data_IF_998748395224
#
_entry.id   IF_998748395224
#
_cell.length_a   1.000
_cell.length_b   1.000
_cell.length_c   1.000
_cell.angle_alpha   90.00
_cell.angle_beta   90.00
_cell.angle_gamma   90.00
#
_symmetry.space_group_name_H-M   'P 1'
#
loop_
_entity.id
_entity.type
_entity.pdbx_description
1 polymer ?
#
# COMPACT_ATOMS: atom_id res chain seq x y z
N UNK A 1 3.34 1.21 -13.58
CA UNK A 1 2.92 2.26 -13.79
C UNK A 1 1.64 2.73 -13.40
N UNK A 2 1.10 2.77 -12.06
CA UNK A 2 0.15 2.68 -11.08
C UNK A 2 -0.72 4.10 -10.98
N UNK A 3 0.30 4.83 -10.89
CA UNK A 3 -0.63 6.44 -11.16
C UNK A 3 -0.49 7.57 -12.04
N UNK A 4 0.10 6.94 -13.57
CA UNK A 4 0.68 8.37 -14.39
C UNK A 4 1.15 9.48 -13.39
N UNK A 5 1.47 9.01 -11.92
CA UNK A 5 1.95 10.33 -11.37
C UNK A 5 3.45 10.51 -10.98
N UNK A 6 3.92 11.60 -10.68
CA UNK A 6 5.11 11.64 -10.03
C UNK A 6 5.34 11.51 -9.03
N UNK A 7 6.34 10.97 -8.27
CA UNK A 7 6.67 10.83 -7.17
C UNK A 7 8.32 11.55 -6.67
N UNK A 8 8.71 11.62 -5.55
CA UNK A 8 10.01 12.11 -5.25
C UNK A 8 10.63 11.29 -4.39
N UNK A 9 12.05 11.26 -4.53
CA UNK A 9 12.58 10.60 -3.57
C UNK A 9 14.38 11.53 -3.04
N UNK A 10 14.66 11.54 -2.44
CA UNK A 10 16.22 11.62 -1.61
C UNK A 10 17.43 11.04 -1.70
N UNK A 11 18.53 11.04 -2.49
CA UNK A 11 19.69 10.23 -2.34
C UNK A 11 20.39 10.89 -0.95
N UNK A 12 19.94 10.12 -0.02
CA UNK A 12 19.84 10.58 1.80
C UNK A 12 21.52 10.56 1.79
N UNK A 13 22.12 9.33 1.48
CA UNK A 13 24.22 9.08 1.55
C UNK A 13 24.23 7.70 0.49
N UNK A 14 25.64 8.23 0.36
CA UNK A 14 25.99 6.99 -0.24
C UNK A 14 26.39 5.75 1.39
N UNK A 15 25.86 4.67 1.24
CA UNK A 15 26.37 3.24 1.65
C UNK A 15 27.49 2.52 2.03
N UNK A 16 28.77 2.75 2.84
CA UNK A 16 30.12 2.13 2.03
C UNK A 16 29.54 0.91 1.47
N UNK A 17 31.10 0.05 0.99
CA UNK A 17 30.71 -1.38 0.40
C UNK A 17 30.35 -2.05 1.36
N UNK A 18 29.71 -3.17 1.36
CA UNK A 18 29.44 -4.35 2.36
C UNK A 18 30.37 -5.24 2.60
N UNK A 19 30.82 -6.01 3.18
CA UNK A 19 31.89 -7.02 3.73
C UNK A 19 31.70 -7.92 2.49
N UNK A 20 30.38 -8.31 2.22
CA UNK A 20 29.91 -9.56 1.32
C UNK A 20 30.27 -9.15 -0.07
N UNK A 21 29.69 -7.73 -1.26
CA UNK A 21 29.42 -7.57 -2.17
C UNK A 21 30.45 -6.96 -2.79
N UNK A 22 31.04 -6.20 -1.79
CA UNK A 22 32.24 -4.71 -1.63
C UNK A 22 31.47 -3.92 -2.95
N UNK A 23 30.61 -3.49 -2.72
CA UNK A 23 29.91 -2.98 -3.77
C UNK A 23 28.84 -1.70 -3.02
N UNK A 24 29.52 -0.30 -2.96
CA UNK A 24 28.69 0.81 -2.89
C UNK A 24 26.95 1.12 -3.01
N UNK A 25 25.98 1.63 -2.29
CA UNK A 25 25.18 1.49 -2.52
C UNK A 25 24.47 2.80 -2.25
N UNK A 26 23.35 3.06 -3.13
CA UNK A 26 22.77 4.76 -2.90
C UNK A 26 21.40 4.34 -1.34
N UNK A 27 21.34 5.39 -0.55
CA UNK A 27 20.04 4.86 0.07
C UNK A 27 19.52 5.80 -0.34
N UNK A 28 18.22 5.09 -0.97
CA UNK A 28 16.96 6.10 -1.39
C UNK A 28 15.91 6.41 0.50
N UNK A 29 15.77 7.86 0.59
CA UNK A 29 14.70 8.41 1.30
C UNK A 29 13.15 8.58 0.57
N UNK A 30 12.20 7.97 0.33
CA UNK A 30 10.69 8.43 -0.51
C UNK A 30 10.73 9.16 0.72
N UNK A 31 9.98 10.54 -0.30
CA UNK A 31 9.51 11.49 0.00
C UNK A 31 8.21 11.99 -0.11
N UNK A 32 7.10 12.84 1.17
CA UNK A 32 6.33 12.92 1.05
C UNK A 32 5.58 13.72 -0.10
N UNK A 33 5.74 13.32 -1.74
CA UNK A 33 5.12 14.07 -2.55
C UNK A 33 4.95 13.64 -3.71
N UNK A 34 3.60 13.75 -4.18
CA UNK A 34 3.20 12.99 -5.80
C UNK A 34 2.12 14.58 -6.10
N UNK A 35 2.53 14.33 -7.45
CA UNK A 35 2.44 15.25 -8.60
C UNK A 35 2.03 14.86 -9.92
N UNK A 36 1.10 15.53 -10.41
CA UNK A 36 0.47 15.42 -12.48
C UNK A 36 1.65 15.68 -12.70
N UNK A 37 2.41 16.45 -12.12
CA UNK A 37 3.86 16.45 -13.59
C UNK A 37 5.04 16.81 -12.27
N UNK A 38 5.92 17.05 -12.98
CA UNK A 38 7.44 17.02 -12.50
C UNK A 38 7.70 17.43 -11.21
N UNK A 39 8.15 17.09 -10.45
CA UNK A 39 8.52 17.96 -9.23
C UNK A 39 9.34 19.15 -9.75
N UNK A 40 8.98 20.59 -9.25
CA UNK A 40 10.68 21.81 -9.62
C UNK A 40 11.16 21.84 -8.38
N UNK A 41 12.26 22.69 -9.12
CA UNK A 41 13.16 23.24 -7.79
C UNK A 41 12.62 24.07 -6.54
N UNK A 42 11.59 24.99 -6.99
CA UNK A 42 10.52 25.84 -5.70
C UNK A 42 10.10 24.72 -4.68
N UNK A 43 9.48 23.70 -5.18
CA UNK A 43 8.96 22.53 -4.25
C UNK A 43 9.99 22.07 -3.37
N UNK A 44 11.16 21.85 -3.76
CA UNK A 44 12.17 21.22 -2.85
C UNK A 44 12.06 22.09 -1.29
N UNK A 45 11.74 23.14 -0.46
CA UNK A 45 12.05 23.30 0.67
C UNK A 45 10.89 22.96 1.23
N UNK A 46 9.92 22.55 0.46
CA UNK A 46 8.38 21.94 1.17
C UNK A 46 8.74 20.31 1.11
N UNK A 47 9.30 20.12 0.93
CA UNK A 47 9.53 18.16 0.92
C UNK A 47 9.93 17.64 2.21
N UNK A 48 9.02 16.80 2.90
CA UNK A 48 9.41 15.75 4.18
C UNK A 48 9.85 14.57 3.51
N UNK A 49 10.24 13.73 4.40
CA UNK A 49 10.16 12.17 4.28
C UNK A 49 8.77 11.94 4.46
N UNK A 50 9.12 10.33 4.00
CA UNK A 50 7.59 9.67 3.55
C UNK A 50 7.74 8.91 5.31
N UNK A 51 6.50 8.68 5.58
CA UNK A 51 6.44 7.52 6.64
C UNK A 51 5.46 6.58 6.35
N UNK A 52 6.13 5.54 6.32
CA UNK A 52 5.15 4.21 6.18
C UNK A 52 4.15 3.95 7.58
N UNK A 53 3.08 3.96 7.19
CA UNK A 53 1.98 4.30 8.55
C UNK A 53 0.89 3.21 7.80
N UNK A 54 0.94 2.61 7.09
CA UNK A 54 0.00 1.58 6.02
C UNK A 54 0.52 0.17 6.40
N UNK A 55 -1.05 -0.41 6.29
CA UNK A 55 -1.06 -2.25 7.22
C UNK A 55 -0.15 -2.16 8.54
N UNK A 56 0.75 -2.76 8.47
CA UNK A 56 1.53 -3.48 9.25
C UNK A 56 2.53 -2.01 10.07
N UNK A 57 3.05 -1.28 9.16
CA UNK A 57 3.53 -0.20 9.27
C UNK A 57 3.39 0.87 10.44
N UNK A 58 4.32 1.10 11.17
CA UNK A 58 3.76 2.01 12.64
C UNK A 58 5.44 3.22 12.61
N UNK A 59 4.85 4.03 11.26
CA UNK A 59 5.53 5.30 10.97
C UNK A 59 7.04 5.36 10.94
N UNK A 60 7.63 3.81 9.84
CA UNK A 60 8.43 3.49 9.50
C UNK A 60 9.14 4.44 8.35
N UNK A 61 10.66 5.25 8.67
CA UNK A 61 11.29 5.81 7.30
C UNK A 61 11.17 4.95 5.86
N UNK A 62 10.68 5.42 5.20
CA UNK A 62 10.51 4.11 3.75
C UNK A 62 12.31 4.49 2.52
N UNK A 63 12.78 3.95 3.71
CA UNK A 63 14.47 3.82 3.29
C UNK A 63 14.93 2.55 1.95
N UNK A 64 15.29 2.39 1.28
CA UNK A 64 15.74 1.66 0.23
C UNK A 64 17.16 1.84 -0.08
N UNK A 65 18.04 0.55 0.04
CA UNK A 65 19.40 0.50 -0.53
C UNK A 65 19.25 -0.03 -2.26
N UNK A 66 19.73 1.21 -3.01
CA UNK A 66 19.56 1.03 -4.58
C UNK A 66 20.87 0.90 -5.35
N UNK A 67 21.49 0.10 -6.48
CA UNK A 67 22.72 0.61 -7.19
C UNK A 67 22.74 2.03 -7.52
N UNK A 68 23.96 2.09 -7.33
CA UNK A 68 24.76 3.65 -7.52
C UNK A 68 23.94 3.89 -8.87
N UNK A 69 23.91 3.29 -10.22
CA UNK A 69 23.69 3.84 -11.83
C UNK A 69 21.49 4.15 -11.83
N UNK A 70 21.88 5.25 -11.52
CA UNK A 70 20.71 5.82 -11.59
C UNK A 70 19.52 5.49 -12.97
N UNK A 71 18.62 5.16 -12.85
CA UNK A 71 17.70 4.60 -14.07
C UNK A 71 17.66 6.01 -14.79
N UNK A 72 17.45 5.64 -16.10
CA UNK A 72 16.87 6.97 -16.89
C UNK A 72 15.35 7.50 -16.92
N UNK A 73 14.82 7.05 -16.21
CA UNK A 73 13.49 7.98 -15.56
C UNK A 73 13.36 8.78 -14.24
N UNK A 74 14.70 8.58 -13.81
CA UNK A 74 14.50 9.81 -12.89
C UNK A 74 15.15 10.92 -13.20
N UNK A 75 15.17 11.70 -12.62
CA UNK A 75 15.58 13.30 -13.05
C UNK A 75 15.84 13.79 -11.67
N UNK A 76 17.32 14.34 -11.87
CA UNK A 76 17.77 15.09 -10.80
C UNK A 76 17.35 16.42 -10.78
N UNK A 77 16.24 17.25 -9.76
CA UNK A 77 16.11 18.28 -9.73
C UNK A 77 16.93 19.31 -8.50
N UNK A 78 17.08 18.91 -8.11
CA UNK A 78 18.29 19.85 -7.12
C UNK A 78 18.82 19.15 -5.85
N UNK A 79 19.54 19.53 -4.87
CA UNK A 79 19.81 19.21 -3.37
C UNK A 79 19.49 19.83 -2.32
N UNK A 80 19.12 19.09 -1.47
CA UNK A 80 18.89 19.43 0.13
C UNK A 80 19.81 18.59 0.82
N UNK A 81 19.60 19.24 2.15
CA UNK A 81 20.27 18.62 3.09
C UNK A 81 19.51 17.25 3.48
N UNK A 82 20.40 15.83 3.98
CA UNK A 82 19.91 14.67 4.18
C UNK A 82 18.62 14.67 5.29
N UNK A 83 17.94 14.70 4.80
CA UNK A 83 16.42 14.38 6.35
C UNK A 83 16.81 13.09 7.41
N UNK A 84 17.95 12.33 6.65
CA UNK A 84 17.93 11.06 7.39
C UNK A 84 19.64 10.52 7.89
N UNK A 85 19.97 10.05 8.52
CA UNK A 85 21.84 9.23 8.19
C UNK A 85 21.16 7.71 8.84
N UNK A 86 20.24 7.26 9.37
CA UNK A 86 19.62 6.20 9.50
C UNK A 86 19.95 5.22 8.77
N UNK A 87 20.88 4.05 9.58
CA UNK A 87 21.40 2.57 8.77
C UNK A 87 20.08 2.15 7.84
N UNK A 88 19.96 2.21 6.67
CA UNK A 88 19.03 1.35 5.79
C UNK A 88 19.47 -0.75 5.46
N UNK A 89 18.40 -0.97 6.15
CA UNK A 89 19.33 -2.66 5.65
C UNK A 89 17.78 -3.41 4.56
N UNK A 90 16.94 -2.43 4.37
CA UNK A 90 16.53 -2.73 3.25
C UNK A 90 17.07 -2.89 2.11
N UNK A 91 17.08 -3.95 0.41
CA UNK A 91 17.25 -3.84 -0.59
C UNK A 91 16.48 -3.94 -1.63
N UNK A 92 15.94 -2.96 -2.40
CA UNK A 92 15.27 -2.73 -3.30
C UNK A 92 15.85 -2.03 -4.87
N UNK A 93 15.14 -2.39 -5.86
CA UNK A 93 15.11 -1.54 -6.88
C UNK A 93 14.94 -0.30 -6.78
N UNK A 94 15.13 0.46 -7.67
CA UNK A 94 15.08 2.09 -8.07
C UNK A 94 13.56 2.27 -8.33
N UNK A 95 12.17 1.84 -7.36
CA UNK A 95 10.94 1.28 -7.67
C UNK A 95 10.20 1.34 -6.49
N UNK A 96 10.35 2.91 -5.98
CA UNK A 96 9.73 3.50 -4.63
C UNK A 96 8.02 3.63 -4.49
N UNK A 97 7.83 3.42 -6.00
CA UNK A 97 6.80 4.42 -5.89
C UNK A 97 5.54 3.48 -5.41
N UNK A 98 5.56 2.10 -5.43
CA UNK A 98 4.41 1.32 -4.92
C UNK A 98 3.91 1.38 -3.95
N UNK A 99 5.33 1.37 -2.55
CA UNK A 99 4.66 1.91 -1.13
C UNK A 99 4.37 3.26 -0.95
N UNK A 100 4.84 4.39 -1.83
CA UNK A 100 4.44 5.81 -2.08
C UNK A 100 2.86 5.51 -2.09
N UNK A 101 2.23 4.84 -3.71
CA UNK A 101 0.82 4.65 -3.57
C UNK A 101 0.18 4.45 -2.46
N UNK A 102 0.63 2.83 -1.99
CA UNK A 102 -0.29 2.53 -0.52
C UNK A 102 -0.14 3.50 0.38
N UNK A 103 0.51 4.44 0.58
CA UNK A 103 1.06 5.17 1.77
C UNK A 103 -0.12 6.10 1.60
N UNK A 104 -0.04 6.63 -0.14
CA UNK A 104 -1.19 8.04 -0.37
C UNK A 104 -2.54 7.57 -0.02
N UNK A 105 -2.77 6.34 -0.09
CA UNK A 105 -4.46 5.37 -0.57
C UNK A 105 -4.44 5.24 0.85
N UNK A 106 -4.00 4.94 1.48
CA UNK A 106 -4.09 4.68 3.41
C UNK A 106 -4.35 6.09 3.78
N UNK A 107 -3.92 7.04 3.36
CA UNK A 107 -3.48 8.66 3.91
C UNK A 107 -5.15 9.34 3.60
N UNK A 108 -5.55 8.65 3.00
CA UNK A 108 -7.18 8.85 1.92
C UNK A 108 -8.06 8.39 2.75
N UNK A 109 -7.91 7.06 3.73
CA UNK A 109 -8.91 6.41 4.13
C UNK A 109 -9.04 7.32 5.53
N UNK A 110 -10.62 7.38 6.30
CA UNK A 110 -10.64 7.96 7.36
C UNK A 110 -10.06 7.54 8.51
N UNK A 111 -9.38 8.17 9.53
CA UNK A 111 -8.44 7.92 10.42
C UNK A 111 -9.20 6.67 11.64
N UNK A 112 -10.52 6.87 11.56
CA UNK A 112 -11.31 5.76 12.27
C UNK A 112 -11.37 4.38 11.94
N UNK A 113 -11.31 4.11 10.27
CA UNK A 113 -11.31 2.72 9.77
C UNK A 113 -9.57 2.38 9.84
N UNK A 114 -8.82 3.40 9.65
CA UNK A 114 -7.61 2.95 9.58
C UNK A 114 -6.87 2.40 11.42
N UNK A 115 -7.66 2.89 12.03
CA UNK A 115 -7.77 2.75 13.04
C UNK A 115 -8.33 1.24 13.49
N UNK A 116 -9.47 1.47 13.26
CA UNK A 116 -10.06 -0.31 13.51
C UNK A 116 -9.15 -1.23 12.38
N UNK A 117 -8.54 -1.09 11.25
CA UNK A 117 -7.69 -2.04 10.92
C UNK A 117 -6.82 -2.37 11.54
N UNK A 118 -5.83 -1.61 12.36
CA UNK A 118 -4.56 -1.54 13.30
C UNK A 118 -5.08 -2.53 14.16
N UNK A 119 -6.45 -2.04 14.95
CA UNK A 119 -6.42 -2.78 16.18
C UNK A 119 -6.66 -3.98 15.62
N UNK A 120 -7.67 -4.38 14.71
CA UNK A 120 -8.09 -6.00 13.91
C UNK A 120 -6.74 -6.86 13.96
N UNK A 121 -5.64 -6.01 12.95
CA UNK A 121 -4.41 -6.99 12.58
C UNK A 121 -4.36 -7.30 14.00
N UNK A 122 -3.40 -6.63 14.96
CA UNK A 122 -3.19 -7.81 16.43
C UNK A 122 -4.18 -8.35 17.10
N UNK A 123 -5.56 -8.30 16.81
CA UNK A 123 -6.67 -9.13 17.47
C UNK A 123 -7.15 -10.55 17.29
N UNK A 124 -6.77 -11.51 18.35
CA UNK A 124 -6.64 -13.06 17.96
C UNK A 124 -8.37 -12.89 18.00
N UNK A 125 -9.32 -12.25 17.89
CA UNK A 125 -10.43 -12.40 17.93
C UNK A 125 -11.20 -12.78 17.08
N UNK A 126 -12.51 -13.57 16.72
CA UNK A 126 -13.16 -14.08 15.64
C UNK A 126 -14.36 -13.40 15.75
N UNK A 127 -14.73 -13.47 14.30
CA UNK A 127 -16.44 -13.32 14.17
C UNK A 127 -16.78 -14.49 13.31
N UNK A 128 -17.99 -14.43 12.86
CA UNK A 128 -18.41 -15.76 11.87
C UNK A 128 -18.75 -14.79 10.70
N UNK A 129 -18.66 -15.75 9.92
CA UNK A 129 -18.85 -15.48 8.51
C UNK A 129 -19.70 -16.75 7.68
N UNK A 130 -21.12 -16.48 7.32
CA UNK A 130 -22.23 -17.89 6.96
C UNK A 130 -21.76 -18.82 8.03
N UNK A 131 -21.88 -18.29 9.45
CA UNK A 131 -21.41 -19.53 10.43
C UNK A 131 -20.37 -20.15 10.98
N UNK A 132 -19.09 -19.89 10.15
CA UNK A 132 -18.05 -20.29 10.16
C UNK A 132 -17.31 -18.84 11.03
N UNK A 133 -16.43 -19.28 11.74
CA UNK A 133 -14.91 -18.94 12.50
C UNK A 133 -14.07 -18.41 12.05
N UNK A 134 -14.26 -17.05 11.76
CA UNK A 134 -13.08 -16.41 11.40
C UNK A 134 -12.05 -15.32 12.01
N UNK A 135 -11.19 -15.32 12.00
CA UNK A 135 -10.19 -14.38 12.76
C UNK A 135 -10.33 -12.86 11.80
N UNK A 136 -10.59 -12.00 12.82
CA UNK A 136 -11.09 -10.65 12.64
C UNK A 136 -9.92 -9.46 11.70
N UNK A 137 -9.04 -10.53 11.99
CA UNK A 137 -7.31 -10.16 11.58
C UNK A 137 -7.49 -10.76 10.03
N UNK A 138 -8.31 -11.63 9.45
CA UNK A 138 -8.08 -12.09 7.90
C UNK A 138 -8.05 -10.96 6.69
N UNK A 139 -6.90 -11.17 5.86
CA UNK A 139 -6.69 -10.86 5.05
C UNK A 139 -7.38 -11.13 3.61
N UNK A 140 -7.50 -12.22 4.13
CA UNK A 140 -8.27 -13.17 2.45
C UNK A 140 -9.51 -13.80 2.97
N UNK A 141 -10.19 -13.83 2.44
CA UNK A 141 -11.69 -14.75 2.18
C UNK A 141 -12.20 -15.39 1.06
N UNK A 142 -12.19 -16.67 1.17
CA UNK A 142 -12.77 -17.37 -0.20
C UNK A 142 -14.40 -18.16 -0.34
N UNK A 143 -15.08 -17.45 -0.86
CA UNK A 143 -16.69 -18.04 -0.56
C UNK A 143 -16.71 -19.63 -0.71
N UNK A 144 -16.10 -19.61 -1.30
CA UNK A 144 -15.57 -21.77 -1.50
C UNK A 144 -15.92 -22.01 0.14
N UNK A 145 -14.71 -21.37 0.85
CA UNK A 145 -14.40 -22.40 1.96
C UNK A 145 -14.91 -21.36 3.46
N UNK A 146 -14.79 -19.64 3.03
CA UNK A 146 -16.12 -19.18 4.32
C UNK A 146 -17.42 -18.77 3.46
N UNK A 147 -18.51 -19.96 3.08
CA UNK A 147 -19.48 -19.48 2.53
C UNK A 147 -20.25 -18.56 3.20
N UNK A 148 -20.66 -17.08 2.87
CA UNK A 148 -21.34 -16.18 3.47
C UNK A 148 -23.08 -16.24 2.70
N UNK A 149 -23.71 -15.61 3.15
CA UNK A 149 -24.89 -15.57 2.31
C UNK A 149 -25.66 -14.23 1.43
N UNK A 150 -24.62 -13.04 2.51
CA UNK A 150 -24.62 -12.08 2.28
C UNK A 150 -22.91 -11.22 2.05
N UNK A 151 -22.74 -11.03 1.29
CA UNK A 151 -21.16 -10.15 1.28
C UNK A 151 -20.96 -8.74 2.07
N UNK A 152 -22.61 -8.15 2.77
CA UNK A 152 -22.20 -7.56 3.89
C UNK A 152 -22.00 -7.88 4.95
N UNK A 153 -21.59 -9.35 5.24
CA UNK A 153 -21.19 -10.20 6.47
C UNK A 153 -19.77 -10.03 6.70
N UNK A 154 -19.62 -9.91 5.28
CA UNK A 154 -17.56 -9.34 5.35
C UNK A 154 -17.15 -8.09 6.24
N UNK A 155 -17.84 -6.99 6.51
CA UNK A 155 -17.76 -5.91 7.32
C UNK A 155 -17.33 -6.37 8.39
N UNK A 156 -17.81 -6.95 9.34
CA UNK A 156 -17.11 -7.78 10.28
C UNK A 156 -15.40 -7.84 10.17
N UNK A 157 -15.09 -8.07 8.78
CA UNK A 157 -13.51 -8.17 8.39
C UNK A 157 -12.87 -6.99 8.00
N UNK A 158 -12.25 -6.14 8.91
CA UNK A 158 -11.64 -4.58 9.09
C UNK A 158 -10.33 -4.71 8.04
N UNK A 159 -9.50 -5.90 7.97
CA UNK A 159 -8.48 -6.08 7.02
C UNK A 159 -8.79 -6.80 5.80
N UNK A 160 -9.96 -7.13 5.50
CA UNK A 160 -9.96 -7.78 4.27
C UNK A 160 -9.81 -7.12 3.05
N UNK A 161 -8.43 -7.27 2.44
CA UNK A 161 -8.15 -6.86 1.26
C UNK A 161 -7.95 -7.97 0.08
N UNK A 162 -8.62 -9.08 0.28
CA UNK A 162 -8.61 -10.17 -0.83
C UNK A 162 -9.66 -10.89 -0.87
N UNK A 163 -10.47 -10.68 -1.93
CA UNK A 163 -11.90 -11.39 -1.87
C UNK A 163 -11.59 -12.31 -3.14
N UNK A 164 -12.25 -13.76 -3.15
CA UNK A 164 -12.64 -14.58 -4.20
C UNK A 164 -14.33 -15.05 -4.03
N UNK A 165 -14.97 -14.58 -5.30
CA UNK A 165 -16.29 -14.95 -5.13
C UNK A 165 -16.49 -16.18 -6.26
N UNK A 166 -16.82 -17.38 -5.88
CA UNK A 166 -17.03 -18.10 -6.86
C UNK A 166 -18.52 -17.95 -7.17
N UNK A 167 -19.63 -17.33 -7.10
CA UNK A 167 -20.75 -16.71 -6.83
C UNK A 167 -20.88 -15.22 -6.96
N UNK A 168 -22.02 -14.68 -8.02
CA UNK A 168 -22.31 -13.83 -7.22
C UNK A 168 -23.09 -13.32 -6.49
N UNK A 169 -22.66 -11.96 -5.66
CA UNK A 169 -23.53 -11.89 -4.43
C UNK A 169 -24.46 -10.17 -4.71
N UNK A 170 -25.26 -10.52 -4.40
CA UNK A 170 -26.38 -9.48 -4.81
C UNK A 170 -26.08 -7.86 -4.54
N UNK A 171 -25.24 -7.94 -3.13
CA UNK A 171 -25.18 -7.00 -2.40
C UNK A 171 -23.54 -6.79 -2.44
N UNK A 172 -23.09 -7.33 -2.88
CA UNK A 172 -21.20 -7.06 -3.61
C UNK A 172 -20.60 -5.80 -4.00
N UNK A 173 -21.45 -5.19 -4.59
CA UNK A 173 -21.20 -4.27 -4.81
C UNK A 173 -21.60 -2.68 -3.62
N UNK A 174 -22.43 -3.06 -3.20
CA UNK A 174 -22.53 -2.08 -1.81
C UNK A 174 -21.50 -2.56 -0.55
N UNK A 175 -20.63 -3.56 -0.51
CA UNK A 175 -19.87 -3.92 0.35
C UNK A 175 -18.64 -2.97 -0.30
N UNK A 176 -18.82 -3.64 -1.60
CA UNK A 176 -16.89 -2.62 -1.87
C UNK A 176 -16.93 -1.40 -2.39
N UNK A 177 -18.11 -0.84 -2.37
CA UNK A 177 -18.20 0.55 -2.23
C UNK A 177 -17.67 1.22 -0.66
N UNK A 178 -17.86 0.37 0.25
CA UNK A 178 -17.91 0.26 1.62
C UNK A 178 -16.65 -0.04 2.21
N UNK A 179 -15.36 -0.94 1.32
CA UNK A 179 -14.45 -1.23 1.82
C UNK A 179 -13.19 -0.56 0.98
N UNK A 180 -12.55 0.84 1.75
CA UNK A 180 -11.85 1.27 1.15
C UNK A 180 -10.15 0.19 1.42
N UNK A 181 -9.96 -0.90 1.62
CA UNK A 181 -8.92 -1.64 2.04
C UNK A 181 -8.78 -2.81 1.09
N UNK A 182 -9.68 -3.16 0.32
CA UNK A 182 -9.82 -4.20 -0.54
C UNK A 182 -9.29 -4.05 -1.90
N UNK A 183 -7.90 -4.28 -2.16
CA UNK A 183 -6.89 -4.98 -3.13
C UNK A 183 -7.17 -5.64 -4.63
N UNK A 184 -7.72 -6.90 -4.21
CA UNK A 184 -8.04 -7.37 -5.22
C UNK A 184 -9.57 -7.78 -5.03
N UNK A 185 -9.74 -8.33 -6.21
CA UNK A 185 -11.31 -9.15 -6.28
C UNK A 185 -11.12 -9.81 -7.47
N UNK A 186 -11.18 -11.60 -7.02
CA UNK A 186 -11.67 -12.33 -7.90
C UNK A 186 -13.03 -12.59 -8.46
N UNK A 187 -13.90 -12.98 -9.18
CA UNK A 187 -15.14 -13.37 -9.25
C UNK A 187 -14.86 -14.64 -10.88
N UNK A 188 -15.17 -15.85 -10.10
CA UNK A 188 -15.32 -17.09 -10.76
C UNK A 188 -16.83 -17.63 -11.07
N UNK A 189 -17.26 -17.97 -12.19
CA UNK A 189 -18.93 -18.36 -12.70
C UNK A 189 -19.54 -17.47 -12.74
N UNK A 190 -19.76 -15.87 -12.26
CA UNK A 190 -20.49 -14.84 -11.66
C UNK A 190 -21.72 -15.08 -12.99
N UNK A 191 -21.21 -15.33 -14.49
CA UNK A 191 -22.07 -15.01 -15.46
C UNK A 191 -22.19 -13.43 -15.84
N UNK A 192 -21.76 -12.84 -15.24
CA UNK A 192 -21.67 -11.16 -15.68
C UNK A 192 -20.89 -11.04 -16.66
N UNK A 193 -20.86 -9.95 -17.57
CA UNK A 193 -20.37 -9.72 -18.19
C UNK A 193 -19.40 -8.42 -18.42
N UNK A 194 -19.89 -7.79 -17.33
CA UNK A 194 -19.77 -5.95 -17.22
C UNK A 194 -20.40 -6.02 -15.96
N UNK A 195 -18.92 -5.50 -15.17
CA UNK A 195 -18.99 -4.84 -13.64
C UNK A 195 -18.95 -3.09 -13.85
N UNK A 196 -19.49 -2.62 -13.05
CA UNK A 196 -19.62 -1.12 -13.21
C UNK A 196 -18.52 -1.18 -11.64
N UNK A 197 -17.55 -0.89 -11.40
CA UNK A 197 -16.62 -0.85 -9.92
C UNK A 197 -16.22 0.68 -9.87
N UNK A 198 -16.73 1.80 -10.67
CA UNK A 198 -16.94 3.08 -10.19
C UNK A 198 -17.29 3.21 -8.75
N UNK A 199 -16.53 3.92 -8.01
CA UNK A 199 -16.71 4.53 -6.75
C UNK A 199 -16.49 3.06 -5.56
N UNK A 200 -15.98 2.17 -6.52
CA UNK A 200 -14.82 0.89 -5.59
C UNK A 200 -13.32 1.74 -5.08
N UNK A 201 -12.71 0.85 -4.18
CA UNK A 201 -11.53 0.96 -4.24
C UNK A 201 -10.78 0.09 -5.03
N UNK A 202 -11.21 -0.50 -5.68
CA UNK A 202 -10.25 -1.29 -6.98
C UNK A 202 -10.37 -1.05 -8.17
#
# INVERSE_FOLDING_TARGET
QYLKRYTACQVAYIAPPDTVSKESWAVLLSLDWVGDAPLTAEELPHLRPLYKDFMYWSRDLHLLRVPLEVPPQYKLVGTLPPFTDQPCRSYGGWSDGYDVYLQIRWQAIPEERRRAFKEAMDSDEQTEIGGIPVKVSSHRVTDQYEPFDSALELKALPCLSDLICERWHPDLLEFLRGNPFLDELTLLNHGQRTLDLRGTSI
#
